data_IF_952002338499
#
_entry.id   IF_952002338499
#
_cell.length_a   1.000
_cell.length_b   1.000
_cell.length_c   1.000
_cell.angle_alpha   90.00
_cell.angle_beta   90.00
_cell.angle_gamma   90.00
#
_symmetry.space_group_name_H-M   'P 1'
#
loop_
_entity.id
_entity.type
_entity.pdbx_description
1 polymer ?
#
# COMPACT_ATOMS: atom_id res chain seq x y z
N UNK A 1 24.09 -11.22 -7.41
CA UNK A 1 23.60 -9.96 -7.30
C UNK A 1 22.35 -9.89 -8.46
N UNK A 2 20.92 -10.22 -8.12
CA UNK A 2 20.22 -9.83 -9.78
C UNK A 2 20.12 -8.63 -10.25
N UNK A 3 19.52 -8.72 -11.19
CA UNK A 3 19.39 -7.17 -11.73
C UNK A 3 17.74 -6.87 -11.11
N UNK A 4 18.47 -5.72 -10.85
CA UNK A 4 16.89 -4.60 -10.54
C UNK A 4 16.32 -3.88 -11.70
N UNK A 5 16.91 -4.13 -12.67
CA UNK A 5 16.51 -3.08 -13.92
C UNK A 5 15.11 -3.62 -14.12
N UNK A 6 14.25 -2.27 -14.34
CA UNK A 6 13.01 -2.40 -14.52
C UNK A 6 12.48 -1.54 -16.20
N UNK A 7 11.73 -1.96 -16.70
CA UNK A 7 10.89 -1.22 -17.95
C UNK A 7 9.27 -1.57 -17.61
N UNK A 8 9.18 -0.03 -17.79
CA UNK A 8 7.97 0.78 -17.16
C UNK A 8 7.21 1.45 -18.48
N UNK A 9 6.54 0.80 -18.93
CA UNK A 9 5.95 1.07 -20.49
C UNK A 9 6.66 1.95 -21.25
N UNK A 10 8.07 1.22 -21.89
CA UNK A 10 9.31 1.78 -22.50
C UNK A 10 10.37 2.87 -21.32
N UNK A 11 9.89 2.97 -20.56
CA UNK A 11 10.68 3.69 -19.91
C UNK A 11 11.50 2.74 -18.82
N UNK A 12 13.01 3.20 -19.13
CA UNK A 12 14.02 2.11 -17.98
C UNK A 12 14.52 2.77 -17.02
N UNK A 13 14.74 1.95 -15.76
CA UNK A 13 15.06 2.71 -14.30
C UNK A 13 15.68 1.75 -13.76
N UNK A 14 16.96 2.15 -13.17
CA UNK A 14 18.01 0.90 -12.99
C UNK A 14 17.54 0.01 -11.82
N UNK A 15 16.84 0.18 -10.89
CA UNK A 15 15.81 -0.15 -9.99
C UNK A 15 14.44 -0.16 -9.82
N UNK A 16 13.54 -0.42 -9.00
CA UNK A 16 12.10 -0.28 -9.22
C UNK A 16 12.11 0.90 -8.12
N UNK A 17 13.22 1.14 -7.67
CA UNK A 17 12.90 2.29 -6.39
C UNK A 17 12.60 3.96 -6.58
N UNK A 18 11.60 4.35 -6.58
CA UNK A 18 11.46 5.62 -7.02
C UNK A 18 11.10 6.39 -5.78
N UNK A 19 11.21 8.00 -5.90
CA UNK A 19 10.86 8.80 -5.16
C UNK A 19 9.45 9.31 -5.73
N UNK A 20 8.48 9.04 -4.64
CA UNK A 20 7.01 9.62 -4.98
C UNK A 20 7.02 11.32 -5.00
N UNK A 21 6.17 11.85 -5.88
CA UNK A 21 6.07 13.43 -6.15
C UNK A 21 5.22 13.94 -5.00
N UNK A 22 6.53 14.02 -4.01
CA UNK A 22 5.98 14.73 -2.70
C UNK A 22 7.55 15.87 -2.18
N UNK A 23 7.53 15.99 -0.37
CA UNK A 23 8.82 17.30 -0.44
C UNK A 23 10.02 16.50 -0.60
N UNK A 24 10.19 14.89 -0.40
CA UNK A 24 11.84 15.09 -0.96
C UNK A 24 12.14 14.92 -2.86
N UNK A 25 10.86 15.14 -3.33
CA UNK A 25 11.38 15.55 -5.23
C UNK A 25 11.06 16.85 -5.48
N UNK A 26 10.84 17.73 -4.35
CA UNK A 26 10.63 19.75 -5.33
C UNK A 26 11.70 20.26 -5.50
N UNK A 27 12.94 19.67 -5.66
CA UNK A 27 13.74 20.43 -6.15
C UNK A 27 14.83 19.61 -7.04
N UNK A 28 15.84 20.18 -8.31
CA UNK A 28 17.27 19.54 -8.63
C UNK A 28 18.06 19.06 -8.07
N UNK A 29 18.02 19.69 -6.56
CA UNK A 29 19.22 19.24 -5.39
C UNK A 29 18.73 18.02 -4.85
N UNK A 30 17.37 18.21 -4.65
CA UNK A 30 16.86 16.44 -3.92
C UNK A 30 17.28 15.36 -4.88
N UNK A 31 16.72 15.81 -6.01
CA UNK A 31 16.61 15.07 -7.03
C UNK A 31 17.93 14.19 -7.03
N UNK A 32 18.57 15.04 -7.45
CA UNK A 32 20.00 14.43 -8.10
C UNK A 32 20.75 13.97 -6.88
N UNK A 33 20.80 14.12 -5.61
CA UNK A 33 21.24 13.60 -4.50
C UNK A 33 20.58 12.46 -4.23
N UNK A 34 19.64 12.22 -4.46
CA UNK A 34 18.36 10.86 -4.28
C UNK A 34 19.58 9.83 -5.42
N UNK A 35 19.81 10.18 -6.83
CA UNK A 35 20.25 9.30 -7.88
C UNK A 35 21.45 9.01 -7.48
N UNK A 36 22.30 10.14 -7.11
CA UNK A 36 23.69 9.62 -5.92
C UNK A 36 24.24 9.06 -5.43
N UNK A 37 22.57 8.45 -4.40
CA UNK A 37 22.83 7.53 -3.32
C UNK A 37 22.15 5.86 -4.15
N UNK A 38 21.56 6.25 -4.93
CA UNK A 38 21.36 5.02 -6.22
C UNK A 38 19.61 4.80 -6.60
N UNK A 39 18.91 5.83 -6.37
CA UNK A 39 17.63 5.77 -6.41
C UNK A 39 17.44 5.27 -7.39
N UNK A 40 16.03 4.79 -8.54
CA UNK A 40 16.36 4.31 -9.61
C UNK A 40 15.59 5.49 -10.27
N UNK A 41 14.51 5.98 -10.02
CA UNK A 41 13.82 7.48 -10.49
C UNK A 41 13.49 8.33 -9.42
N UNK A 42 12.89 9.03 -10.10
CA UNK A 42 11.63 9.93 -9.23
C UNK A 42 10.55 10.75 -10.20
N UNK A 43 9.62 10.56 -9.38
CA UNK A 43 8.37 11.93 -9.88
C UNK A 43 8.71 13.10 -9.44
N UNK A 44 8.99 13.79 -9.85
CA UNK A 44 8.91 15.21 -9.66
C UNK A 44 7.69 15.98 -9.17
N UNK A 45 8.22 16.44 -7.83
CA UNK A 45 6.71 17.14 -7.15
C UNK A 45 5.61 17.64 -8.24
N UNK A 46 4.50 17.69 -8.24
CA UNK A 46 3.63 18.16 -8.78
C UNK A 46 4.18 19.61 -9.01
N UNK A 47 3.98 20.17 -10.61
CA UNK A 47 3.93 21.47 -11.43
C UNK A 47 2.65 21.88 -11.60
N UNK A 48 2.44 23.34 -11.67
CA UNK A 48 1.27 23.19 -11.84
C UNK A 48 0.96 25.16 -11.88
N UNK A 49 -0.33 25.61 -11.83
CA UNK A 49 -0.77 26.86 -11.47
C UNK A 49 -0.12 27.32 -10.17
N UNK A 50 0.30 28.54 -10.00
CA UNK A 50 0.47 29.49 -8.83
C UNK A 50 -0.45 28.66 -7.54
N UNK A 51 0.49 28.50 -6.33
CA UNK A 51 -0.12 28.24 -5.18
C UNK A 51 0.83 29.03 -4.11
N UNK A 52 -0.13 29.08 -2.85
CA UNK A 52 0.99 29.47 -1.42
C UNK A 52 0.90 28.71 -0.62
N UNK A 53 1.52 27.40 -0.30
CA UNK A 53 1.18 26.64 0.71
C UNK A 53 1.52 27.70 2.53
N UNK A 54 0.68 26.91 3.35
CA UNK A 54 0.57 27.31 4.81
C UNK A 54 1.85 26.49 5.19
N UNK A 55 2.05 27.47 6.52
CA UNK A 55 3.15 27.35 7.51
C UNK A 55 3.06 25.88 8.49
N UNK A 56 3.14 25.05 9.39
CA UNK A 56 3.10 23.98 9.99
C UNK A 56 2.32 23.12 9.87
N UNK A 57 2.34 22.63 8.14
CA UNK A 57 1.15 21.75 7.22
C UNK A 57 1.13 20.04 7.13
N UNK A 58 2.06 19.81 8.57
CA UNK A 58 2.06 18.29 9.19
C UNK A 58 1.79 18.07 10.55
N UNK A 59 0.66 17.34 10.33
CA UNK A 59 0.67 16.16 11.68
C UNK A 59 0.93 14.81 11.65
N UNK A 60 1.02 14.25 12.70
CA UNK A 60 2.08 12.93 12.97
C UNK A 60 1.11 12.38 14.21
N UNK A 61 1.44 11.12 13.84
CA UNK A 61 0.48 9.93 14.97
C UNK A 61 1.76 8.87 14.86
N UNK A 62 2.09 9.13 16.43
CA UNK A 62 3.32 7.76 16.80
C UNK A 62 2.59 6.69 17.63
N UNK A 63 3.44 5.61 17.76
CA UNK A 63 2.21 4.23 18.37
C UNK A 63 3.15 3.71 19.26
N UNK A 64 3.37 3.45 20.32
CA UNK A 64 4.13 2.51 20.70
C UNK A 64 5.85 2.50 21.20
N UNK A 65 6.34 4.05 20.69
CA UNK A 65 7.51 4.64 21.19
C UNK A 65 8.21 4.51 19.08
N UNK A 66 7.66 4.28 18.16
CA UNK A 66 7.52 4.48 16.93
C UNK A 66 7.10 5.61 16.43
N UNK A 67 8.24 6.53 16.15
CA UNK A 67 7.53 7.85 15.30
C UNK A 67 6.93 7.74 14.19
N UNK A 68 6.17 8.51 13.58
CA UNK A 68 5.05 8.72 12.01
C UNK A 68 4.83 7.75 12.36
N UNK A 69 4.16 6.60 12.57
CA UNK A 69 3.58 5.64 11.75
C UNK A 69 2.06 6.31 10.64
N UNK A 70 1.81 7.49 11.25
CA UNK A 70 0.93 8.37 10.37
C UNK A 70 1.26 9.33 10.33
N UNK A 71 1.78 9.99 9.01
CA UNK A 71 1.33 11.62 8.84
C UNK A 71 0.35 12.42 7.78
N UNK A 72 -0.05 13.25 8.48
CA UNK A 72 -1.23 14.38 7.59
C UNK A 72 -0.51 15.53 6.98
N UNK A 73 -0.87 15.56 6.40
CA UNK A 73 0.15 16.67 5.50
C UNK A 73 -1.36 18.17 4.82
N UNK A 74 -1.40 19.09 4.99
CA UNK A 74 -1.91 19.78 4.31
C UNK A 74 -0.88 20.66 3.14
N UNK A 75 -0.39 20.41 2.33
CA UNK A 75 0.29 20.32 1.55
C UNK A 75 0.27 20.70 0.12
N UNK A 76 0.23 21.56 -0.42
CA UNK A 76 -0.33 21.68 -1.85
C UNK A 76 0.60 21.47 -3.36
N UNK A 77 0.42 21.67 -4.37
CA UNK A 77 1.51 21.39 -5.28
C UNK A 77 2.88 22.08 -5.07
N UNK A 78 4.00 22.13 -6.24
CA UNK A 78 4.88 22.78 -5.81
C UNK A 78 4.78 24.51 -5.59
N UNK A 79 5.02 25.03 -5.27
CA UNK A 79 5.18 26.75 -4.88
C UNK A 79 6.18 27.26 -5.51
N UNK A 80 6.93 26.96 -6.24
CA UNK A 80 8.06 27.10 -7.36
C UNK A 80 7.76 27.48 -8.86
N UNK A 81 8.53 28.65 -9.06
CA UNK A 81 8.30 29.14 -10.25
C UNK A 81 8.20 27.69 -11.12
N UNK A 82 7.09 27.44 -12.03
CA UNK A 82 7.06 26.72 -13.42
C UNK A 82 8.58 26.82 -13.92
N UNK A 83 9.11 27.65 -14.33
CA UNK A 83 10.34 28.10 -15.00
C UNK A 83 11.31 27.02 -14.57
N UNK A 84 11.58 27.50 -13.04
CA UNK A 84 12.72 26.95 -12.30
C UNK A 84 12.39 25.39 -12.34
N UNK A 85 11.24 24.70 -12.29
CA UNK A 85 11.17 23.47 -11.95
C UNK A 85 11.42 22.78 -13.55
N UNK A 86 11.09 23.40 -14.74
CA UNK A 86 11.41 22.95 -15.46
C UNK A 86 12.91 23.32 -16.15
N UNK A 87 13.29 23.94 -15.89
CA UNK A 87 15.06 24.26 -15.98
C UNK A 87 15.63 22.90 -14.85
N UNK A 88 15.08 22.94 -14.02
CA UNK A 88 15.85 22.08 -13.12
C UNK A 88 15.92 20.42 -13.53
N UNK A 89 14.27 20.32 -13.64
CA UNK A 89 14.21 18.82 -14.59
C UNK A 89 14.97 18.39 -15.71
N UNK A 90 15.57 19.21 -16.55
CA UNK A 90 16.31 19.39 -17.56
C UNK A 90 17.45 19.42 -17.82
N UNK A 91 17.97 20.02 -16.45
CA UNK A 91 19.05 19.91 -15.68
C UNK A 91 19.50 18.22 -15.30
N UNK A 92 18.65 17.85 -14.63
CA UNK A 92 18.81 16.76 -13.86
C UNK A 92 18.91 15.81 -15.04
N UNK A 93 18.14 15.33 -15.98
CA UNK A 93 17.98 14.53 -16.87
C UNK A 93 19.18 14.79 -17.51
N UNK A 94 19.87 15.66 -17.86
CA UNK A 94 21.31 15.71 -18.51
C UNK A 94 22.54 15.30 -17.67
N UNK A 95 22.46 15.59 -16.45
CA UNK A 95 23.23 15.02 -15.49
C UNK A 95 22.93 13.51 -15.06
N UNK A 96 22.09 12.97 -15.08
CA UNK A 96 21.53 12.04 -14.82
C UNK A 96 20.37 10.78 -15.95
N UNK A 97 21.00 10.45 -17.27
CA UNK A 97 20.56 10.28 -18.20
C UNK A 97 20.28 8.82 -17.91
N UNK A 98 20.40 8.22 -17.13
CA UNK A 98 19.75 6.50 -17.02
C UNK A 98 19.11 6.71 -15.88
N UNK A 99 18.94 7.68 -15.05
CA UNK A 99 17.96 7.64 -13.81
C UNK A 99 16.63 8.29 -14.75
N UNK A 100 15.66 7.22 -14.22
CA UNK A 100 14.22 7.70 -14.68
C UNK A 100 13.68 9.41 -13.59
N UNK A 101 13.36 10.14 -14.70
CA UNK A 101 12.28 11.51 -14.26
C UNK A 101 11.06 11.53 -14.80
N UNK A 102 10.12 11.52 -14.03
CA UNK A 102 8.95 11.63 -14.42
C UNK A 102 8.31 12.75 -13.58
N UNK A 103 7.91 13.77 -15.39
CA UNK A 103 6.93 14.99 -14.29
C UNK A 103 5.76 14.84 -13.77
N UNK A 104 5.55 15.13 -12.75
CA UNK A 104 4.09 15.08 -11.94
C UNK A 104 3.55 16.47 -12.52
N UNK A 105 2.20 16.47 -12.76
CA UNK A 105 1.55 17.46 -13.47
C UNK A 105 0.31 17.90 -13.05
N UNK A 106 -0.34 19.43 -12.67
CA UNK A 106 -1.40 18.87 -12.26
C UNK A 106 -2.27 20.51 -12.48
N UNK A 107 -3.08 20.95 -13.41
CA UNK A 107 -3.66 22.28 -13.97
C UNK A 107 -5.34 22.30 -13.76
N UNK A 108 -5.81 23.37 -14.14
CA UNK A 108 -7.36 23.65 -14.34
C UNK A 108 -7.62 22.70 -15.31
N UNK A 109 -9.18 22.11 -15.32
CA UNK A 109 -9.75 20.83 -16.17
C UNK A 109 -10.03 22.03 -17.48
N UNK A 110 -8.64 22.29 -18.31
CA UNK A 110 -8.84 23.02 -19.61
C UNK A 110 -8.07 22.07 -19.78
N UNK A 111 -8.64 21.70 -21.56
CA UNK A 111 -7.73 21.43 -22.33
C UNK A 111 -6.26 22.26 -22.89
N UNK A 112 -6.74 22.93 -23.17
CA UNK A 112 -5.63 24.35 -23.61
C UNK A 112 -4.37 24.21 -22.59
N UNK A 113 -4.95 23.84 -21.04
CA UNK A 113 -4.08 24.03 -19.55
C UNK A 113 -3.23 22.71 -19.86
N UNK A 114 -3.96 21.70 -19.91
CA UNK A 114 -3.20 20.35 -19.85
C UNK A 114 -2.38 20.46 -20.74
N UNK A 115 -2.67 20.80 -22.24
CA UNK A 115 -1.79 20.30 -23.49
C UNK A 115 -0.83 20.88 -23.55
N UNK A 116 -0.55 22.66 -22.86
CA UNK A 116 0.51 23.69 -22.69
C UNK A 116 0.94 23.23 -22.12
N UNK A 117 1.20 22.79 -20.48
CA UNK A 117 2.09 22.11 -19.58
C UNK A 117 2.67 20.77 -20.34
N UNK A 118 1.84 20.02 -20.87
CA UNK A 118 2.94 18.57 -21.08
C UNK A 118 3.69 19.20 -22.06
N UNK A 119 3.41 19.92 -23.40
CA UNK A 119 4.22 20.25 -24.60
C UNK A 119 6.03 21.05 -23.60
N UNK A 120 5.43 21.74 -22.54
CA UNK A 120 6.48 22.56 -22.30
C UNK A 120 7.43 21.63 -21.10
N UNK A 121 6.57 20.54 -20.85
CA UNK A 121 7.20 19.37 -19.73
C UNK A 121 8.14 18.22 -20.59
N UNK A 122 7.70 18.46 -21.54
CA UNK A 122 8.41 17.37 -22.79
C UNK A 122 9.44 18.13 -23.12
N UNK A 123 9.78 19.39 -23.13
CA UNK A 123 10.77 19.87 -23.42
C UNK A 123 11.90 19.93 -22.76
N UNK A 124 11.37 19.48 -21.39
CA UNK A 124 12.85 19.14 -20.30
C UNK A 124 13.43 18.02 -21.12
N UNK A 125 13.11 17.05 -21.60
CA UNK A 125 13.70 15.68 -21.49
C UNK A 125 13.28 14.31 -20.69
N UNK A 126 11.88 15.08 -19.70
CA UNK A 126 11.83 13.91 -18.49
C UNK A 126 11.26 12.58 -19.45
N UNK A 127 11.36 11.41 -18.74
CA UNK A 127 11.29 10.32 -19.29
C UNK A 127 9.23 9.75 -19.23
N UNK A 128 8.31 10.19 -18.51
CA UNK A 128 7.26 10.30 -18.45
C UNK A 128 6.18 11.55 -17.78
N UNK A 129 5.00 11.32 -17.61
CA UNK A 129 4.36 12.47 -17.21
C UNK A 129 3.37 11.41 -16.29
N UNK A 130 3.13 11.97 -14.85
CA UNK A 130 2.10 11.50 -13.59
C UNK A 130 1.42 12.65 -13.86
N UNK A 131 -0.22 12.34 -14.54
CA UNK A 131 -1.28 13.32 -14.20
C UNK A 131 -2.03 12.62 -12.51
N UNK A 132 -2.21 14.51 -11.66
CA UNK A 132 -1.72 13.94 -10.13
C UNK A 132 -3.68 13.90 -10.06
N UNK A 133 -4.40 12.98 -9.95
CA UNK A 133 -5.73 13.26 -9.84
C UNK A 133 -6.19 12.87 -8.77
N UNK A 134 -5.27 12.92 -7.53
CA UNK A 134 -4.99 12.26 -5.89
C UNK A 134 -5.08 13.12 -5.12
N UNK A 135 -4.72 14.73 -5.06
CA UNK A 135 -4.14 15.48 -3.96
C UNK A 135 -5.83 15.80 -3.39
N UNK A 136 -5.93 15.72 -2.22
CA UNK A 136 -7.40 15.24 -1.60
C UNK A 136 -7.47 16.87 -0.96
N UNK A 137 -6.82 17.85 -0.95
CA UNK A 137 -7.21 18.80 -0.09
C UNK A 137 -6.61 20.56 -1.17
N UNK A 138 -7.35 21.64 -0.18
CA UNK A 138 -6.61 22.61 -1.04
C UNK A 138 -6.75 23.02 -3.05
N UNK A 139 -6.55 21.61 -3.45
CA UNK A 139 -6.50 21.75 -4.82
C UNK A 139 -8.02 21.22 -5.28
N UNK A 140 -8.49 20.48 -4.28
CA UNK A 140 -9.94 19.99 -4.92
C UNK A 140 -10.94 21.30 -4.28
N UNK A 141 -10.99 22.08 -3.76
CA UNK A 141 -11.61 23.00 -3.36
C UNK A 141 -12.01 23.94 -4.67
N UNK A 142 -10.76 23.80 -5.79
CA UNK A 142 -11.00 24.39 -7.04
C UNK A 142 -10.85 23.78 -7.89
N UNK A 143 -11.52 22.32 -7.82
CA UNK A 143 -12.37 21.39 -8.76
C UNK A 143 -10.83 20.67 -9.59
N UNK A 144 -9.84 20.91 -8.65
CA UNK A 144 -8.70 19.72 -9.50
C UNK A 144 -8.17 18.44 -8.63
N UNK A 145 -7.22 17.93 -8.71
CA UNK A 145 -6.62 16.73 -8.02
C UNK A 145 -7.92 15.86 -7.88
N UNK A 146 -8.09 15.19 -6.43
CA UNK A 146 -9.13 13.99 -6.08
C UNK A 146 -10.67 14.69 -6.86
N UNK A 147 -10.68 15.59 -6.77
CA UNK A 147 -12.10 16.34 -7.06
C UNK A 147 -12.56 15.33 -8.82
N UNK A 148 -11.57 15.09 -9.41
CA UNK A 148 -10.86 14.69 -10.41
C UNK A 148 -10.94 13.45 -10.91
N UNK A 149 -10.39 12.84 -9.83
CA UNK A 149 -9.81 11.73 -9.64
C UNK A 149 -10.67 10.69 -9.11
N UNK A 150 -12.01 10.96 -8.37
CA UNK A 150 -13.19 10.54 -8.39
C UNK A 150 -14.50 10.51 -9.08
N UNK A 151 -13.76 11.02 -9.81
CA UNK A 151 -15.08 11.03 -11.26
C UNK A 151 -14.08 10.24 -12.83
N UNK A 152 -14.74 9.09 -12.83
CA UNK A 152 -14.22 8.27 -14.17
C UNK A 152 -14.22 8.91 -15.61
N UNK A 153 -15.22 9.60 -15.50
CA UNK A 153 -15.47 10.53 -17.12
C UNK A 153 -14.53 11.62 -17.17
N UNK A 154 -14.15 12.34 -15.92
CA UNK A 154 -13.35 13.30 -15.43
C UNK A 154 -11.59 12.74 -15.74
N UNK A 155 -11.61 11.55 -15.45
CA UNK A 155 -10.16 11.01 -15.73
C UNK A 155 -10.12 10.59 -17.06
N UNK A 156 -11.26 9.96 -17.40
CA UNK A 156 -10.69 9.37 -19.21
C UNK A 156 -10.68 10.88 -19.61
N UNK A 157 -11.48 12.07 -20.05
CA UNK A 157 -11.53 13.70 -20.83
C UNK A 157 -10.30 13.70 -20.47
N UNK A 158 -9.68 13.69 -19.36
CA UNK A 158 -8.05 14.80 -19.54
C UNK A 158 -7.23 13.50 -19.61
N UNK A 159 -7.01 12.60 -19.72
CA UNK A 159 -6.85 11.71 -20.53
C UNK A 159 -6.09 11.71 -21.56
N UNK A 160 -7.52 11.91 -22.13
CA UNK A 160 -7.18 12.00 -23.37
C UNK A 160 -6.89 13.32 -24.23
N UNK A 161 -7.08 14.20 -23.26
CA UNK A 161 -6.85 15.75 -23.84
C UNK A 161 -4.95 15.87 -23.79
N UNK A 162 -4.43 15.09 -22.97
CA UNK A 162 -2.88 14.83 -22.69
C UNK A 162 -2.64 13.77 -23.58
N UNK A 163 -3.02 12.52 -23.74
CA UNK A 163 -2.65 11.76 -25.04
C UNK A 163 -2.43 12.26 -26.45
N UNK A 164 -3.27 13.27 -26.56
CA UNK A 164 -3.64 14.15 -28.31
C UNK A 164 -2.02 14.68 -28.42
N UNK A 165 -1.50 14.98 -27.61
CA UNK A 165 -0.23 15.93 -27.46
C UNK A 165 1.33 15.23 -27.36
N UNK A 166 0.50 14.32 -26.34
CA UNK A 166 1.88 13.63 -25.46
C UNK A 166 2.61 12.66 -26.29
N UNK A 167 4.03 12.62 -26.76
CA UNK A 167 4.48 11.87 -27.48
C UNK A 167 5.81 10.82 -26.21
N UNK A 168 5.54 10.77 -25.30
CA UNK A 168 6.05 10.30 -24.33
C UNK A 168 4.88 9.86 -23.11
N UNK A 169 5.36 8.41 -22.43
CA UNK A 169 4.37 7.62 -21.68
C UNK A 169 3.70 8.36 -20.96
N UNK A 170 2.50 8.58 -20.31
CA UNK A 170 1.67 9.14 -19.43
C UNK A 170 1.18 8.07 -18.61
N UNK A 171 1.41 8.49 -17.28
CA UNK A 171 0.96 7.86 -15.90
C UNK A 171 0.11 8.58 -15.71
N UNK A 172 -1.04 7.89 -14.96
CA UNK A 172 -2.34 8.43 -14.34
C UNK A 172 -2.28 8.06 -12.79
N UNK A 173 -2.38 8.80 -11.84
CA UNK A 173 -2.09 8.82 -10.20
C UNK A 173 -3.48 8.29 -9.54
N UNK A 174 -3.81 7.43 -9.17
CA UNK A 174 -4.93 7.66 -8.69
C UNK A 174 -4.95 7.94 -7.29
N UNK A 175 -6.83 8.39 -6.89
CA UNK A 175 -6.58 8.41 -5.58
C UNK A 175 -7.13 7.45 -4.90
N UNK A 176 -7.00 7.13 -3.63
CA UNK A 176 -7.82 6.01 -2.66
C UNK A 176 -9.49 6.61 -1.99
N UNK A 177 -9.46 7.99 -2.27
CA UNK A 177 -10.61 8.74 -1.49
C UNK A 177 -11.78 8.43 -2.54
N UNK A 178 -12.25 6.92 -3.01
CA UNK A 178 -13.08 6.55 -3.89
C UNK A 178 -14.02 5.10 -3.83
N UNK A 179 -14.81 5.17 -3.75
CA UNK A 179 -15.50 3.38 -3.19
C UNK A 179 -14.91 2.41 -3.87
N UNK A 180 -14.81 2.32 -5.55
CA UNK A 180 -14.14 1.29 -6.18
C UNK A 180 -12.75 2.31 -6.60
N UNK A 181 -11.77 2.09 -6.95
CA UNK A 181 -10.47 2.69 -7.45
C UNK A 181 -10.47 2.08 -9.10
N UNK A 182 -11.15 1.04 -9.33
CA UNK A 182 -11.38 -0.18 -10.43
C UNK A 182 -12.38 1.48 -11.58
N UNK A 183 -13.24 1.63 -11.15
CA UNK A 183 -13.85 2.47 -11.90
C UNK A 183 -12.48 3.93 -12.96
N UNK A 184 -11.89 4.77 -12.00
CA UNK A 184 -11.57 5.40 -12.50
C UNK A 184 -10.03 5.04 -13.32
N UNK A 185 -9.64 3.95 -12.55
CA UNK A 185 -8.14 2.98 -13.08
C UNK A 185 -8.85 2.65 -14.56
N UNK A 186 -10.19 2.18 -14.79
CA UNK A 186 -10.52 1.70 -16.43
C UNK A 186 -10.83 3.03 -17.14
N UNK A 187 -10.87 3.88 -16.54
CA UNK A 187 -11.83 5.13 -17.21
C UNK A 187 -10.19 5.78 -17.89
N UNK A 188 -9.00 6.04 -16.84
CA UNK A 188 -7.64 6.27 -17.64
C UNK A 188 -7.04 5.51 -18.46
N UNK A 189 -7.50 3.98 -18.56
CA UNK A 189 -7.16 3.23 -19.65
C UNK A 189 -7.64 3.41 -20.64
N UNK A 190 -9.22 4.02 -20.76
CA UNK A 190 -9.74 4.30 -22.03
C UNK A 190 -9.41 5.46 -22.69
N UNK A 191 -8.94 6.14 -21.59
CA UNK A 191 -8.45 7.25 -22.28
C UNK A 191 -7.02 7.66 -22.66
N UNK A 192 -6.28 6.52 -23.01
CA UNK A 192 -5.30 5.61 -23.35
C UNK A 192 -3.95 6.15 -22.46
N UNK A 193 -4.12 6.41 -21.21
CA UNK A 193 -2.88 6.08 -20.42
C UNK A 193 -1.83 5.07 -20.61
N UNK A 194 -0.70 5.52 -20.68
CA UNK A 194 0.11 4.19 -20.77
C UNK A 194 0.75 3.75 -19.47
N UNK A 195 0.42 3.99 -18.18
CA UNK A 195 0.50 3.20 -16.72
C UNK A 195 -0.58 3.92 -15.88
N UNK A 196 -0.59 3.35 -15.03
CA UNK A 196 -1.26 3.94 -13.73
C UNK A 196 -0.24 3.53 -12.63
N UNK A 197 -0.74 4.84 -11.63
CA UNK A 197 0.14 4.82 -10.28
C UNK A 197 -1.07 4.78 -9.03
N UNK A 198 -0.54 4.36 -7.66
CA UNK A 198 -1.61 4.52 -6.96
C UNK A 198 -0.85 3.65 -5.43
N UNK A 199 -1.27 4.35 -4.43
CA UNK A 199 -2.18 5.56 -4.25
C UNK A 199 -1.76 6.70 -3.67
N UNK A 200 -2.67 8.02 -3.88
CA UNK A 200 -1.97 9.14 -3.04
C UNK A 200 -2.57 9.05 -1.81
N UNK A 201 -2.58 10.43 -1.19
CA UNK A 201 -2.96 10.25 0.31
C UNK A 201 -4.82 9.67 0.69
N UNK A 202 -4.89 9.56 1.55
CA UNK A 202 -6.02 9.63 2.31
C UNK A 202 -6.64 10.43 2.82
N UNK A 203 -7.60 11.11 3.07
CA UNK A 203 -8.35 12.32 3.75
C UNK A 203 -8.25 11.73 5.02
N UNK A 204 -7.73 12.75 5.72
CA UNK A 204 -8.08 12.29 7.24
C UNK A 204 -7.52 13.43 8.54
N UNK A 205 -8.24 13.47 9.34
CA UNK A 205 -8.01 14.28 10.42
C UNK A 205 -6.89 13.42 11.41
N UNK A 206 -5.63 14.29 11.87
CA UNK A 206 -4.43 14.11 12.88
C UNK A 206 -5.06 13.28 14.55
N UNK A 207 -5.76 14.10 14.54
CA UNK A 207 -5.79 14.34 15.84
C UNK A 207 -5.99 15.63 16.23
N UNK A 208 -6.64 15.61 17.34
CA UNK A 208 -7.18 16.71 18.20
C UNK A 208 -6.63 16.40 19.94
N UNK A 209 -6.37 18.30 20.17
CA UNK A 209 -5.63 18.59 21.21
C UNK A 209 -6.33 18.31 21.91
N UNK A 210 -7.17 17.93 23.28
CA UNK A 210 -7.69 17.77 24.47
C UNK A 210 -7.89 19.16 25.07
N UNK A 211 -6.57 19.80 25.48
CA UNK A 211 -7.01 21.11 26.26
C UNK A 211 -7.07 22.32 25.41
N UNK A 212 -6.63 22.31 23.99
CA UNK A 212 -6.85 23.28 23.13
C UNK A 212 -7.79 23.25 22.26
N UNK A 213 -8.48 22.30 22.55
CA UNK A 213 -9.31 21.34 21.51
C UNK A 213 -8.95 21.77 19.54
N UNK A 214 -7.53 22.12 19.30
CA UNK A 214 -6.77 22.49 18.58
C UNK A 214 -6.73 21.50 17.37
N UNK A 215 -6.91 21.33 15.96
CA UNK A 215 -6.84 19.80 15.33
C UNK A 215 -5.40 20.00 14.99
N UNK A 216 -4.93 19.28 14.64
CA UNK A 216 -3.90 18.72 14.07
C UNK A 216 -3.35 18.40 12.40
N UNK A 217 -2.54 19.01 11.68
CA UNK A 217 -1.98 20.06 11.80
C UNK A 217 -2.92 21.41 12.38
N UNK A 218 -2.20 22.58 12.98
CA UNK A 218 -2.88 23.80 13.58
C UNK A 218 -1.85 24.71 12.50
N UNK A 219 -2.95 25.82 11.48
CA UNK A 219 -2.51 26.12 11.15
C UNK A 219 -3.12 28.03 11.56
N UNK A 220 -2.56 28.83 12.62
CA UNK A 220 -2.89 29.66 12.70
C UNK A 220 -4.39 29.99 13.55
N UNK A 221 -4.36 28.70 14.30
CA UNK A 221 -5.92 28.35 15.11
C UNK A 221 -6.71 27.83 13.68
N UNK A 222 -6.44 26.92 13.26
CA UNK A 222 -7.35 26.03 12.28
C UNK A 222 -6.78 25.37 12.34
N UNK A 223 -7.04 24.03 12.05
CA UNK A 223 -6.98 22.52 10.87
C UNK A 223 -8.01 21.65 10.53
N UNK A 224 -7.57 21.16 9.80
CA UNK A 224 -8.50 20.71 9.32
C UNK A 224 -8.27 19.39 8.21
N UNK A 225 -8.80 18.69 7.44
CA UNK A 225 -8.63 17.64 6.42
C UNK A 225 -7.38 17.44 6.06
N UNK A 226 -6.48 16.54 5.51
CA UNK A 226 -5.41 16.30 4.40
C UNK A 226 -5.33 15.18 4.61
N UNK A 227 -3.97 15.09 3.47
CA UNK A 227 -3.62 13.66 3.27
C UNK A 227 -2.64 12.91 4.08
N UNK A 228 -3.48 11.61 4.71
CA UNK A 228 -2.97 10.82 5.16
C UNK A 228 -1.93 9.85 4.70
N UNK A 229 -1.08 10.03 5.06
CA UNK A 229 0.03 9.02 4.62
C UNK A 229 1.13 8.20 5.44
N UNK A 230 2.13 7.65 5.07
CA UNK A 230 2.96 6.54 6.25
C UNK A 230 2.67 5.15 6.07
N UNK A 231 3.40 4.31 6.90
CA UNK A 231 3.26 2.72 6.88
C UNK A 231 1.99 2.31 7.08
N UNK A 232 0.79 2.92 8.36
CA UNK A 232 -0.23 2.73 8.37
C UNK A 232 -1.39 2.79 7.50
N UNK A 233 -0.96 3.38 6.34
CA UNK A 233 -1.39 3.72 4.51
C UNK A 233 -1.27 1.99 4.17
N UNK A 234 -0.65 1.09 4.51
CA UNK A 234 0.06 0.10 3.35
C UNK A 234 -0.77 -1.09 3.09
N UNK A 235 -1.27 -1.04 4.02
CA UNK A 235 -2.71 -2.53 3.96
C UNK A 235 -4.06 -1.71 2.94
N UNK A 236 -3.98 -0.69 2.83
CA UNK A 236 -5.18 -0.10 2.08
C UNK A 236 -4.40 0.43 0.72
N UNK A 237 -2.96 0.65 0.88
CA UNK A 237 -2.88 0.85 -0.56
C UNK A 237 -2.24 -0.38 -1.29
N UNK A 238 -2.15 -1.79 -0.87
CA UNK A 238 -2.10 -3.23 -0.90
C UNK A 238 -3.37 -3.50 -1.47
N UNK A 239 -4.34 -2.99 -0.62
CA UNK A 239 -5.97 -3.79 -1.04
C UNK A 239 -6.09 -3.34 -2.44
N UNK A 240 -6.55 -1.52 -2.68
CA UNK A 240 -6.69 -0.82 -3.72
C UNK A 240 -5.74 -1.31 -4.64
N UNK A 241 -4.11 -1.91 -4.91
CA UNK A 241 -3.31 -2.24 -6.13
C UNK A 241 -3.98 -3.51 -6.29
N UNK A 242 -4.37 -4.29 -5.35
CA UNK A 242 -4.49 -5.42 -5.35
C UNK A 242 -5.94 -5.63 -6.45
N UNK A 243 -7.16 -4.81 -5.93
CA UNK A 243 -8.17 -4.60 -6.73
C UNK A 243 -8.47 -4.37 -8.27
N UNK A 244 -7.15 -3.25 -8.40
CA UNK A 244 -6.33 -2.62 -9.74
C UNK A 244 -5.80 -3.98 -10.80
N UNK A 245 -5.06 -4.40 -10.09
CA UNK A 245 -4.37 -5.39 -10.27
C UNK A 245 -4.77 -6.71 -10.73
N UNK A 246 -6.17 -7.11 -10.55
CA UNK A 246 -6.68 -8.03 -10.71
C UNK A 246 -7.87 -8.37 -11.44
N UNK A 247 -8.05 -6.72 -12.11
CA UNK A 247 -9.40 -6.50 -12.70
C UNK A 247 -9.26 -6.96 -14.47
N UNK A 248 -10.20 -7.56 -14.86
CA UNK A 248 -10.05 -8.04 -15.82
C UNK A 248 -9.43 -7.48 -16.87
N UNK A 249 -10.12 -6.24 -17.00
CA UNK A 249 -9.48 -4.93 -17.83
C UNK A 249 -8.32 -4.42 -17.83
N UNK A 250 -8.05 -4.16 -16.63
CA UNK A 250 -6.59 -4.06 -16.19
C UNK A 250 -5.43 -5.04 -16.92
N UNK A 251 -5.90 -6.27 -16.27
CA UNK A 251 -5.26 -7.36 -16.74
C UNK A 251 -5.26 -7.68 -18.51
N UNK A 252 -5.76 -7.46 -19.21
CA UNK A 252 -6.10 -7.53 -20.54
C UNK A 252 -5.32 -6.48 -21.40
N UNK A 253 -5.23 -5.58 -20.76
CA UNK A 253 -4.54 -4.45 -21.43
C UNK A 253 -2.32 -4.55 -20.65
N UNK A 254 -2.60 -4.81 -19.53
CA UNK A 254 -1.00 -5.22 -19.34
C UNK A 254 -0.30 -3.97 -18.84
N UNK A 255 -0.92 -2.91 -18.56
CA UNK A 255 -0.45 -1.86 -18.33
C UNK A 255 0.61 -2.07 -17.16
N UNK A 256 1.60 -1.43 -16.74
CA UNK A 256 2.57 -1.32 -15.34
C UNK A 256 1.96 -0.68 -14.64
N UNK A 257 1.91 -1.07 -13.21
CA UNK A 257 1.66 0.00 -12.23
C UNK A 257 2.66 0.47 -11.32
N UNK A 258 2.68 1.63 -10.93
CA UNK A 258 3.75 2.33 -9.95
C UNK A 258 2.62 2.27 -8.47
N UNK A 259 3.87 1.42 -7.66
CA UNK A 259 2.47 1.11 -6.39
C UNK A 259 3.43 2.21 -5.14
N UNK A 260 2.31 2.66 -4.17
CA UNK A 260 2.82 3.54 -3.40
C UNK A 260 1.83 3.90 -2.67
N UNK A 261 2.65 4.07 -0.65
CA UNK A 261 1.75 3.93 0.22
C UNK A 261 2.22 3.31 1.75
N UNK A 262 3.40 3.72 1.74
CA UNK A 262 3.45 3.27 3.17
C UNK A 262 4.36 2.78 3.56
N UNK A 263 5.47 2.21 1.84
CA UNK A 263 6.88 1.37 1.69
C UNK A 263 8.11 2.63 2.77
N UNK A 264 8.53 1.12 3.81
CA UNK A 264 9.56 1.45 4.09
C UNK A 264 10.97 1.10 3.40
N UNK A 265 10.60 -0.34 3.70
CA UNK A 265 11.81 -1.47 3.52
C UNK A 265 11.59 -2.07 2.43
N UNK A 266 12.77 -3.06 1.55
CA UNK A 266 12.32 -3.65 0.66
C UNK A 266 11.91 -5.36 0.92
N UNK A 267 10.88 -5.12 1.42
CA UNK A 267 10.45 -6.32 1.94
C UNK A 267 8.38 -5.89 1.75
N UNK A 268 8.46 -4.47 1.67
CA UNK A 268 7.53 -3.67 1.47
C UNK A 268 6.93 -3.10 0.28
N UNK A 269 8.27 -3.04 -0.23
CA UNK A 269 8.69 -2.94 -1.83
C UNK A 269 8.48 -4.85 -2.34
N UNK A 270 8.69 -5.50 -2.43
CA UNK A 270 8.26 -7.04 -2.44
C UNK A 270 6.81 -7.47 -2.28
N UNK A 271 6.63 -6.92 -1.41
CA UNK A 271 4.84 -7.11 -1.20
C UNK A 271 4.04 -6.61 -2.62
N UNK A 272 4.24 -5.05 -2.70
CA UNK A 272 3.70 -4.75 -3.58
C UNK A 272 3.76 -5.14 -5.12
N UNK A 273 5.13 -5.34 -5.65
CA UNK A 273 5.53 -5.95 -6.66
C UNK A 273 4.94 -7.16 -7.01
N UNK A 274 5.16 -7.92 -5.50
CA UNK A 274 4.26 -9.10 -5.74
C UNK A 274 2.55 -9.14 -6.28
N UNK A 275 2.12 -8.33 -5.43
CA UNK A 275 0.79 -7.88 -6.35
C UNK A 275 0.61 -6.52 -7.49
N UNK A 276 1.27 -6.34 -8.44
CA UNK A 276 1.97 -6.63 -9.18
C UNK A 276 2.28 -5.03 -9.99
N UNK A 277 2.59 -4.65 -8.94
CA UNK A 277 3.57 -3.02 -9.19
C UNK A 277 4.88 -3.48 -9.75
N UNK A 278 5.15 -2.40 -10.69
CA UNK A 278 6.47 -2.83 -11.88
C UNK A 278 7.55 -1.98 -10.69
N UNK A 279 6.96 -0.57 -10.61
CA UNK A 279 7.96 0.26 -9.76
C UNK A 279 7.31 0.36 -8.40
N UNK A 280 8.21 0.93 -7.28
CA UNK A 280 7.80 1.15 -6.07
C UNK A 280 8.04 2.77 -5.74
N UNK A 281 7.04 3.71 -5.05
CA UNK A 281 7.20 5.26 -4.96
C UNK A 281 7.17 5.59 -3.95
N UNK A 282 8.15 5.97 -3.26
CA UNK A 282 8.88 6.33 -1.42
C UNK A 282 8.99 7.40 -1.27
N UNK A 283 8.16 8.08 0.25
CA UNK A 283 7.55 9.14 0.59
C UNK A 283 8.16 9.59 1.75
N UNK A 284 7.30 9.27 2.46
CA UNK A 284 7.32 9.67 4.12
C UNK A 284 8.87 8.28 4.71
N UNK A 285 9.18 7.37 3.96
CA UNK A 285 10.51 6.90 4.87
C UNK A 285 11.79 7.85 4.35
N UNK A 286 11.82 8.33 3.37
CA UNK A 286 12.47 9.05 3.54
C UNK A 286 13.01 10.79 3.99
N UNK A 287 11.61 11.37 4.37
CA UNK A 287 11.14 12.14 5.33
C UNK A 287 11.76 12.02 6.37
N UNK A 288 11.89 10.80 6.91
CA UNK A 288 11.91 10.32 8.22
C UNK A 288 13.53 10.03 8.33
N UNK A 289 13.77 9.39 7.18
CA UNK A 289 15.25 8.57 7.30
C UNK A 289 16.57 9.28 6.11
N UNK A 290 15.94 9.97 5.45
CA UNK A 290 16.74 10.27 4.15
C UNK A 290 16.91 9.42 3.10
N UNK A 291 17.69 10.13 2.02
CA UNK A 291 17.55 9.17 0.55
C UNK A 291 18.61 7.54 0.71
N UNK A 292 19.20 7.87 1.67
CA UNK A 292 20.12 6.83 1.75
C UNK A 292 19.57 5.41 2.37
N UNK A 293 18.12 4.89 2.47
CA UNK A 293 17.13 4.11 2.68
C UNK A 293 17.69 2.79 1.37
N UNK A 294 17.35 3.34 0.39
CA UNK A 294 18.04 3.27 -1.25
C UNK A 294 18.53 2.24 -0.73
N UNK A 295 19.79 2.55 -0.57
CA UNK A 295 20.88 1.28 -0.33
C UNK A 295 20.32 -0.02 0.34
N UNK A 296 19.90 0.26 1.70
CA UNK A 296 19.56 -1.38 2.27
C UNK A 296 17.86 -1.17 1.24
N UNK A 297 17.13 -0.95 0.66
CA UNK A 297 16.25 -1.12 0.11
C UNK A 297 16.75 -2.08 -1.27
N UNK A 298 17.81 -1.61 -2.10
CA UNK A 298 18.70 -2.08 -2.99
C UNK A 298 19.23 -3.31 -2.60
N UNK A 299 20.10 -3.99 -1.77
CA UNK A 299 21.11 -4.81 -0.88
C UNK A 299 19.77 -5.87 -0.85
N UNK A 300 18.69 -5.48 -0.05
CA UNK A 300 17.37 -6.34 0.58
C UNK A 300 16.79 -7.17 -0.44
N UNK A 301 16.41 -6.26 -1.36
CA UNK A 301 15.96 -7.05 -2.92
C UNK A 301 16.61 -7.86 -3.10
N UNK A 302 18.03 -7.58 -3.87
CA UNK A 302 18.66 -8.36 -4.21
C UNK A 302 18.88 -9.68 -3.62
N UNK A 303 19.64 -9.75 -2.72
CA UNK A 303 19.68 -10.69 -1.77
C UNK A 303 18.40 -12.10 -1.87
N UNK A 304 17.54 -11.34 -1.54
CA UNK A 304 16.33 -11.88 -1.29
C UNK A 304 15.66 -12.58 -2.30
N UNK A 305 16.07 -11.50 -3.82
CA UNK A 305 15.84 -12.62 -5.43
C UNK A 305 17.01 -13.57 -5.60
N UNK A 306 18.56 -13.61 -5.42
CA UNK A 306 19.10 -14.58 -5.56
C UNK A 306 18.71 -15.64 -4.69
N UNK A 307 18.46 -15.52 -3.09
CA UNK A 307 18.05 -16.77 -2.75
C UNK A 307 16.97 -16.89 -3.36
N UNK A 308 15.43 -16.51 -3.88
CA UNK A 308 14.43 -16.86 -4.18
C UNK A 308 14.97 -17.59 -6.10
N UNK A 309 16.06 -17.51 -6.44
CA UNK A 309 16.72 -18.09 -7.72
C UNK A 309 15.96 -16.92 -9.11
N UNK A 310 15.88 -15.96 -8.73
CA UNK A 310 15.14 -14.83 -9.36
C UNK A 310 16.15 -13.66 -9.54
N UNK A 311 16.03 -14.18 -11.19
CA UNK A 311 17.15 -13.28 -12.21
C UNK A 311 16.50 -11.66 -12.57
N UNK A 312 15.39 -11.45 -12.15
CA UNK A 312 14.98 -9.67 -12.98
C UNK A 312 13.60 -9.72 -12.30
N UNK A 313 13.12 -8.98 -11.52
CA UNK A 313 12.27 -8.10 -10.97
C UNK A 313 10.99 -8.62 -11.72
N UNK A 314 10.45 -9.13 -12.53
CA UNK A 314 9.33 -9.66 -13.72
C UNK A 314 9.44 -10.93 -13.61
N UNK A 315 9.83 -11.33 -13.04
CA UNK A 315 10.27 -13.08 -12.72
C UNK A 315 9.12 -12.92 -11.35
N UNK A 316 8.94 -12.02 -10.35
CA UNK A 316 7.71 -12.20 -9.45
C UNK A 316 6.87 -11.36 -9.51
N UNK A 317 6.79 -9.96 -10.03
CA UNK A 317 5.83 -9.18 -10.11
C UNK A 317 4.49 -10.01 -10.49
N UNK A 318 3.26 -9.48 -9.82
CA UNK A 318 2.63 -10.45 -9.53
C UNK A 318 1.94 -11.57 -9.46
N UNK A 319 2.78 -12.02 -9.11
CA UNK A 319 2.42 -13.95 -8.28
C UNK A 319 1.56 -14.35 -7.18
N UNK A 320 1.47 -13.45 -6.58
CA UNK A 320 0.57 -13.07 -5.54
C UNK A 320 -1.04 -12.74 -6.19
N UNK A 321 -1.24 -12.30 -7.08
CA UNK A 321 -2.71 -11.90 -7.61
C UNK A 321 -3.81 -13.38 -7.93
N UNK A 322 -2.32 -14.48 -8.06
CA UNK A 322 -3.95 -15.57 -8.33
C UNK A 322 -4.28 -16.09 -6.95
N UNK A 323 -3.82 -15.77 -6.45
CA UNK A 323 -4.26 -16.01 -4.85
C UNK A 323 -5.46 -15.15 -3.96
N UNK A 324 -5.79 -14.34 -4.76
CA UNK A 324 -6.58 -13.55 -4.36
C UNK A 324 -8.48 -14.30 -4.71
N UNK A 325 -8.86 -14.19 -3.77
CA UNK A 325 -10.12 -14.45 -3.50
C UNK A 325 -11.29 -14.09 -3.04
N UNK A 326 -12.37 -14.33 -3.33
CA UNK A 326 -13.30 -13.78 -2.24
C UNK A 326 -13.49 -14.25 -1.39
N UNK A 327 -14.57 -14.27 -0.16
CA UNK A 327 -15.13 -15.07 0.65
C UNK A 327 -15.79 -16.01 0.18
N UNK A 328 -16.67 -15.69 -0.69
CA UNK A 328 -17.33 -17.04 -1.45
C UNK A 328 -16.74 -18.19 -1.92
N UNK A 329 -15.51 -17.93 -2.17
CA UNK A 329 -14.93 -19.05 -2.94
C UNK A 329 -13.46 -19.95 -1.45
N UNK A 330 -13.76 -19.36 -0.35
CA UNK A 330 -12.50 -20.00 0.93
C UNK A 330 -13.10 -21.32 0.69
N UNK A 331 -12.17 -22.42 1.33
CA UNK A 331 -12.15 -23.56 1.49
C UNK A 331 -12.83 -23.69 2.90
N UNK A 332 -14.58 -23.56 3.75
CA UNK A 332 -14.87 -24.15 4.44
C UNK A 332 -14.40 -25.41 5.02
N UNK A 333 -13.85 -26.11 4.63
CA UNK A 333 -13.40 -27.53 5.11
C UNK A 333 -11.86 -27.33 6.25
N UNK A 334 -11.54 -26.18 5.51
CA UNK A 334 -9.70 -25.73 6.52
C UNK A 334 -9.64 -25.59 7.64
N UNK A 335 -9.08 -26.40 8.01
CA UNK A 335 -8.92 -26.03 9.80
C UNK A 335 -7.55 -25.88 9.95
N UNK A 336 -6.82 -25.11 11.06
CA UNK A 336 -5.74 -24.75 11.77
C UNK A 336 -6.06 -24.66 13.24
N UNK A 337 -5.25 -24.81 14.22
CA UNK A 337 -5.50 -24.89 15.60
C UNK A 337 -4.05 -24.17 16.23
N UNK A 338 -3.78 -23.40 16.85
CA UNK A 338 -3.25 -22.78 17.73
C UNK A 338 -1.91 -23.92 18.64
N UNK A 339 -0.57 -24.08 18.51
CA UNK A 339 0.14 -24.62 19.34
C UNK A 339 0.83 -23.55 19.87
N UNK A 340 1.46 -24.06 21.66
CA UNK A 340 1.82 -23.41 22.07
C UNK A 340 3.79 -23.89 22.25
N UNK A 341 4.19 -22.93 22.19
CA UNK A 341 6.00 -23.33 22.46
C UNK A 341 6.20 -23.06 23.89
N UNK A 342 5.79 -23.66 24.60
CA UNK A 342 6.07 -23.29 26.29
C UNK A 342 7.52 -23.24 26.68
N UNK A 343 8.27 -23.84 25.92
CA UNK A 343 9.79 -23.44 26.28
C UNK A 343 10.30 -22.10 25.80
N UNK A 344 9.61 -21.29 25.10
CA UNK A 344 9.78 -19.76 24.70
C UNK A 344 8.88 -19.01 25.24
N UNK A 345 7.59 -19.62 26.07
CA UNK A 345 6.81 -18.86 26.45
C UNK A 345 6.95 -18.23 27.78
N UNK A 346 7.29 -16.72 27.87
CA UNK A 346 6.90 -16.04 29.39
C UNK A 346 5.98 -16.01 30.09
N UNK A 347 5.18 -16.87 30.19
CA UNK A 347 3.84 -16.85 31.11
C UNK A 347 3.32 -15.28 30.81
N UNK A 348 3.46 -14.37 30.22
CA UNK A 348 2.21 -13.45 30.13
C UNK A 348 1.02 -13.05 29.86
N UNK A 349 0.32 -14.42 29.76
CA UNK A 349 -0.82 -14.88 29.35
C UNK A 349 -2.14 -13.65 28.37
N UNK A 350 -1.16 -13.23 27.80
CA UNK A 350 -1.80 -12.06 26.56
C UNK A 350 -2.78 -13.37 25.51
N UNK A 351 -2.48 -14.10 25.45
CA UNK A 351 -3.22 -15.38 24.32
C UNK A 351 -4.08 -15.92 25.28
N UNK A 352 -4.08 -15.95 26.31
CA UNK A 352 -5.19 -16.48 27.36
C UNK A 352 -6.12 -15.73 27.10
N UNK A 353 -5.99 -14.23 27.41
CA UNK A 353 -6.79 -13.37 27.61
C UNK A 353 -7.57 -12.88 26.53
N UNK A 354 -6.86 -13.04 25.48
CA UNK A 354 -7.03 -12.29 23.75
C UNK A 354 -8.28 -13.86 23.25
N UNK A 355 -8.11 -14.98 23.87
CA UNK A 355 -8.85 -16.14 23.50
C UNK A 355 -9.90 -15.97 24.51
N UNK A 356 -10.14 -15.44 25.82
CA UNK A 356 -10.61 -15.86 26.53
C UNK A 356 -11.89 -14.64 26.66
N UNK A 357 -11.70 -13.20 26.76
CA UNK A 357 -12.19 -12.12 26.70
C UNK A 357 -12.57 -11.34 25.24
N UNK A 358 -12.14 -12.30 24.62
CA UNK A 358 -12.25 -11.66 22.81
C UNK A 358 -12.66 -12.20 21.72
N UNK A 359 -12.93 -13.75 21.69
CA UNK A 359 -12.81 -14.56 20.86
C UNK A 359 -13.71 -16.49 21.29
N UNK A 360 -12.97 -17.39 21.80
CA UNK A 360 -13.47 -18.42 21.54
C UNK A 360 -13.56 -19.52 22.59
N UNK A 361 -12.87 -18.46 23.83
CA UNK A 361 -12.30 -19.54 25.39
C UNK A 361 -11.66 -20.70 25.08
N UNK A 362 -11.12 -21.08 24.34
CA UNK A 362 -10.47 -22.11 23.92
C UNK A 362 -8.86 -22.82 24.42
N UNK A 363 -8.47 -21.59 25.49
CA UNK A 363 -7.28 -21.46 26.08
C UNK A 363 -7.43 -21.56 27.16
N UNK A 364 -6.98 -22.38 28.08
CA UNK A 364 -6.58 -22.56 29.50
C UNK A 364 -5.48 -22.60 30.40
N UNK A 365 -5.84 -22.21 31.99
CA UNK A 365 -4.55 -22.11 32.18
C UNK A 365 -4.33 -23.19 33.14
N UNK A 366 -2.97 -24.25 33.03
CA UNK A 366 -2.68 -25.49 33.54
C UNK A 366 -1.57 -25.58 33.93
N UNK A 367 -1.31 -26.57 34.98
CA UNK A 367 0.56 -26.91 34.93
C UNK A 367 0.88 -27.45 33.89
N UNK A 368 2.17 -27.11 33.01
CA UNK A 368 3.12 -27.73 32.20
C UNK A 368 4.57 -28.37 32.66
N UNK A 369 4.43 -29.35 32.12
CA UNK A 369 6.16 -29.47 32.71
C UNK A 369 7.37 -28.88 31.37
N UNK A 370 8.26 -28.25 32.20
CA UNK A 370 9.10 -27.34 31.18
C UNK A 370 10.41 -28.74 30.69
N UNK A 371 10.50 -28.47 29.72
CA UNK A 371 11.90 -29.35 28.77
C UNK A 371 13.22 -28.53 29.82
N UNK A 372 13.63 -27.83 30.31
CA UNK A 372 14.75 -27.06 30.31
C UNK A 372 14.88 -26.18 31.45
N UNK A 373 13.45 -26.53 32.84
CA UNK A 373 13.59 -25.82 33.95
C UNK A 373 13.19 -26.83 34.93
N UNK A 374 13.96 -27.40 35.62
CA UNK A 374 13.86 -28.72 36.61
C UNK A 374 13.05 -27.79 38.12
N UNK A 375 11.45 -28.71 37.74
CA UNK A 375 10.51 -28.45 38.79
C UNK A 375 10.05 -27.08 38.73
N UNK A 376 8.80 -26.58 37.79
CA UNK A 376 8.67 -25.29 37.23
C UNK A 376 7.92 -24.91 38.55
N UNK A 377 8.05 -23.99 38.97
CA UNK A 377 7.47 -22.61 40.59
C UNK A 377 5.60 -22.94 40.57
N UNK A 378 5.03 -23.95 40.02
CA UNK A 378 3.69 -24.03 39.88
C UNK A 378 2.41 -22.84 39.42
N UNK A 379 3.19 -22.36 38.66
CA UNK A 379 2.83 -21.64 37.70
C UNK A 379 1.98 -22.18 36.56
N UNK A 380 0.50 -21.68 36.71
CA UNK A 380 -0.24 -22.09 35.22
C UNK A 380 0.45 -21.34 34.14
N UNK A 381 0.50 -22.34 33.14
CA UNK A 381 0.75 -21.87 31.87
C UNK A 381 -0.19 -21.80 30.66
N UNK A 382 -0.39 -21.12 29.75
CA UNK A 382 -1.69 -21.26 28.72
C UNK A 382 -1.56 -22.69 28.08
N UNK A 383 -2.98 -23.23 27.88
CA UNK A 383 -2.74 -24.50 26.86
C UNK A 383 -4.15 -24.15 26.00
N UNK A 384 -3.59 -24.74 25.04
CA UNK A 384 -5.36 -24.83 23.58
C UNK A 384 -5.73 -26.11 23.96
N UNK A 385 -6.76 -26.05 23.92
CA UNK A 385 -7.61 -27.18 23.59
C UNK A 385 -7.86 -27.50 22.15
N UNK A 386 -7.27 -27.83 21.40
CA UNK A 386 -7.69 -28.09 20.29
C UNK A 386 -8.57 -28.70 19.68
N UNK A 387 -9.62 -29.49 20.54
CA UNK A 387 -10.85 -29.25 19.60
C UNK A 387 -12.17 -28.74 19.73
N UNK A 388 -11.76 -27.69 20.87
CA UNK A 388 -12.06 -26.18 20.44
C UNK A 388 -12.01 -25.13 19.95
N UNK A 389 -10.38 -25.04 19.44
CA UNK A 389 -9.65 -24.13 18.67
C UNK A 389 -10.21 -24.36 16.86
N UNK A 390 -11.13 -22.76 16.93
CA UNK A 390 -11.56 -22.37 15.45
C UNK A 390 -10.41 -21.60 14.60
N UNK A 391 -9.41 -21.90 15.31
CA UNK A 391 -8.24 -21.49 14.17
C UNK A 391 -7.83 -19.87 14.06
N UNK A 392 -8.53 -19.02 14.73
CA UNK A 392 -8.71 -17.18 14.72
C UNK A 392 -7.55 -16.66 14.18
N UNK A 393 -6.29 -17.47 15.08
CA UNK A 393 -4.97 -16.74 14.67
C UNK A 393 -4.74 -15.52 15.96
N UNK A 394 -5.89 -15.27 16.41
CA UNK A 394 -5.98 -14.06 17.67
C UNK A 394 -4.74 -14.02 18.27
N UNK A 395 -4.41 -15.11 19.16
CA UNK A 395 -3.43 -15.77 20.00
C UNK A 395 -1.93 -15.59 19.70
N UNK A 396 -1.93 -16.00 18.56
CA UNK A 396 -0.38 -15.70 17.68
C UNK A 396 0.16 -14.56 17.40
N UNK A 397 -1.22 -13.40 17.37
CA UNK A 397 -0.57 -12.39 16.39
C UNK A 397 -0.55 -11.47 17.68
N UNK A 398 -1.13 -11.95 19.21
CA UNK A 398 -0.79 -10.70 19.96
C UNK A 398 0.30 -11.07 20.73
N UNK A 399 0.72 -12.45 20.86
CA UNK A 399 2.20 -13.04 21.25
C UNK A 399 2.99 -11.96 21.23
N UNK A 400 3.90 -11.47 22.39
CA UNK A 400 4.97 -10.83 22.32
C UNK A 400 6.25 -11.52 21.56
N UNK A 401 6.36 -12.59 21.67
CA UNK A 401 7.48 -13.60 21.49
C UNK A 401 7.59 -14.40 20.25
N UNK A 402 8.32 -14.02 19.47
CA UNK A 402 8.23 -14.62 17.89
C UNK A 402 8.81 -15.61 17.93
N UNK A 403 7.63 -16.69 17.17
CA UNK A 403 7.32 -17.88 16.67
C UNK A 403 7.51 -19.13 18.08
N UNK A 404 6.47 -17.96 19.02
CA UNK A 404 5.95 -18.60 20.43
C UNK A 404 5.15 -19.65 20.08
N UNK A 405 3.44 -19.21 19.08
CA UNK A 405 3.14 -20.14 19.13
C UNK A 405 3.03 -20.13 17.48
N UNK A 406 2.26 -20.91 17.16
CA UNK A 406 1.93 -21.09 15.64
C UNK A 406 0.72 -21.90 15.33
N UNK A 407 0.27 -21.28 14.33
CA UNK A 407 -1.09 -21.99 13.76
C UNK A 407 -0.66 -23.44 12.82
N UNK A 408 -1.08 -24.30 12.91
CA UNK A 408 -1.04 -25.67 12.38
C UNK A 408 -2.10 -26.23 11.72
N UNK A 409 -2.22 -26.30 10.35
CA UNK A 409 -3.44 -26.89 10.04
C UNK A 409 -3.07 -28.25 10.54
N UNK A 410 -4.19 -28.91 10.73
CA UNK A 410 -4.98 -30.47 10.92
C UNK A 410 -5.91 -30.86 10.00
N UNK A 411 -5.94 -32.29 9.80
CA UNK A 411 -6.65 -33.34 9.22
C UNK A 411 -7.72 -33.05 10.10
N UNK A 412 -9.04 -32.43 8.97
CA UNK A 412 -9.84 -32.73 9.81
C UNK A 412 -11.21 -33.88 9.07
N UNK A 413 -10.30 -34.27 7.74
CA UNK A 413 -12.04 -34.99 6.88
C UNK A 413 -12.76 -34.28 6.89
N UNK A 414 -12.92 -33.09 6.46
CA UNK A 414 -13.90 -32.21 6.08
C UNK A 414 -13.08 -32.72 4.47
N UNK A 415 -14.84 -32.49 3.67
CA UNK A 415 -14.71 -31.65 2.07
C UNK A 415 -14.48 -30.68 1.89
N UNK A 416 -13.82 -30.66 1.01
CA UNK A 416 -13.47 -29.16 0.29
C UNK A 416 -14.85 -28.92 -0.21
N UNK A 417 -15.16 -27.62 0.41
CA UNK A 417 -16.39 -26.81 -0.52
C UNK A 417 -16.49 -25.26 0.18
N UNK A 418 -16.28 -24.62 -0.69
CA UNK A 418 -16.70 -22.98 -0.70
C UNK A 418 -18.37 -22.60 -0.49
N UNK A 419 -18.23 -21.74 0.22
CA UNK A 419 -19.65 -20.86 0.58
C UNK A 419 -20.87 -21.26 -0.80
N UNK A 420 -20.11 -20.58 -2.24
CA UNK A 420 -20.97 -20.36 -3.06
C UNK A 420 -21.25 -21.65 -3.48
N UNK A 421 -20.54 -22.51 -3.30
CA UNK A 421 -21.09 -24.24 -3.92
C UNK A 421 -22.09 -24.83 -2.91
N UNK A 422 -21.76 -24.09 -1.05
CA UNK A 422 -22.61 -24.38 -0.49
C UNK A 422 -24.53 -23.50 -0.75
N UNK A 423 -24.41 -22.83 -0.86
CA UNK A 423 -25.18 -22.19 -1.12
C UNK A 423 -25.90 -22.05 -2.34
N UNK A 424 -25.17 -22.46 -3.53
CA UNK A 424 -26.27 -23.47 -4.82
C UNK A 424 -26.58 -25.06 -4.62
N UNK A 425 -25.64 -25.71 -3.94
CA UNK A 425 -26.17 -26.93 -3.68
C UNK A 425 -26.90 -27.21 -3.09
N UNK A 426 -27.20 -26.48 -1.51
CA UNK A 426 -28.13 -26.68 -0.46
C UNK A 426 -28.54 -25.70 -0.52
N UNK A 427 -28.89 -24.62 -0.45
CA UNK A 427 -29.22 -23.05 -0.53
C UNK A 427 -30.21 -23.27 1.24
N UNK A 428 -30.48 -24.26 1.27
CA UNK A 428 -31.35 -24.78 2.53
C UNK A 428 -30.84 -24.35 3.69
N UNK A 429 -29.29 -24.52 3.42
CA UNK A 429 -28.69 -24.71 4.74
C UNK A 429 -27.97 -23.38 5.17
N UNK A 430 -28.03 -22.94 3.85
CA UNK A 430 -27.41 -21.17 4.11
C UNK A 430 -28.52 -20.36 4.10
N UNK A 431 -29.47 -20.64 4.65
CA UNK A 431 -30.95 -19.51 4.77
C UNK A 431 -31.75 -20.23 6.29
N UNK A 432 -31.48 -21.28 6.63
CA UNK A 432 -31.94 -21.92 8.05
C UNK A 432 -30.86 -22.41 8.88
N UNK A 433 -31.19 -21.69 9.90
CA UNK A 433 -29.99 -22.05 11.56
C UNK A 433 -30.23 -23.50 11.82
N UNK A 434 -31.36 -23.78 11.60
CA UNK A 434 -31.63 -25.61 12.01
C UNK A 434 -30.82 -26.45 11.27
N UNK A 435 -30.47 -26.14 9.96
CA UNK A 435 -30.01 -26.89 8.60
C UNK A 435 -28.73 -26.85 8.94
N UNK A 436 -28.40 -25.31 9.10
CA UNK A 436 -26.91 -24.84 9.64
C UNK A 436 -26.04 -25.93 10.83
N UNK A 437 -27.09 -25.76 11.08
CA UNK A 437 -26.46 -26.77 13.00
C UNK A 437 -26.48 -28.08 12.64
N UNK A 438 -27.59 -28.76 12.12
CA UNK A 438 -27.62 -30.32 11.44
C UNK A 438 -26.30 -30.02 10.58
N UNK A 439 -26.27 -29.31 9.56
CA UNK A 439 -24.92 -29.51 8.46
C UNK A 439 -23.53 -29.44 9.01
N UNK A 440 -23.24 -28.89 10.21
CA UNK A 440 -22.32 -28.41 10.90
C UNK A 440 -21.85 -29.74 11.65
N UNK A 441 -23.30 -30.66 12.48
CA UNK A 441 -22.88 -31.55 12.74
C UNK A 441 -22.56 -33.06 11.98
N UNK A 442 -23.04 -32.87 10.61
CA UNK A 442 -22.76 -33.99 9.72
C UNK A 442 -21.49 -33.74 9.09
N UNK A 443 -20.67 -32.04 9.07
CA UNK A 443 -19.38 -32.25 8.77
C UNK A 443 -18.19 -32.41 9.85
N UNK A 444 -18.91 -32.19 11.18
CA UNK A 444 -17.91 -32.13 12.39
C UNK A 444 -17.02 -30.73 12.58
N UNK A 445 -17.86 -29.82 12.47
CA UNK A 445 -17.75 -28.47 12.69
C UNK A 445 -18.65 -28.43 14.16
N UNK A 446 -17.64 -28.42 15.39
CA UNK A 446 -18.21 -27.85 16.99
C UNK A 446 -17.64 -26.47 16.85
N UNK A 447 -18.28 -25.60 17.30
CA UNK A 447 -18.55 -23.98 17.77
C UNK A 447 -19.20 -23.71 19.06
N UNK A 448 -18.23 -23.48 20.23
CA UNK A 448 -19.05 -23.53 21.38
C UNK A 448 -19.42 -21.84 21.56
#
# INVERSE_FOLDING_TARGET
>A
MANLEIDFCGIKSPNPFWLASAPPSNSGYQVQKAFEQGWGGAVWKTIGAPVMNVCNRYGTMDYKGSKIIGLNNVELISDRPIETNLKEIAETKKLFPKNTVICSVMVESKKEAWQEIIKRAEQTGCDGFELNFGCPHGMSERGMGSAMGQVPEYTCMVTEWVMEVATIPVIVKLTPNITDIVHPARAAINGGASALSLINTINSIMGVDIDTFEIKPNVGGKGGHGGYAGPAVKPIALHLLSAVGSDPEVIKRGLPISGMGGVETWRDAVEFMLLGSTSVQVCTAVMHWGFRIVEDMIEGMSNWMDERGFTSPHDFIGKSLPRISHFGDFDLGFQSVARIDHDKCINCNLCYIACNDAAHQCIDLKEVQLKNIGNGNGRLMPVVREEDCVGCDLCSTVCPVDDCISMVEIETGRPHVTWNELTKKRPEITQDWGKMEQYRKEVGIHIH
#
